data_IF_297338797179
#
_entry.id   IF_297338797179
#
_cell.length_a   1.000
_cell.length_b   1.000
_cell.length_c   1.000
_cell.angle_alpha   90.00
_cell.angle_beta   90.00
_cell.angle_gamma   90.00
#
_symmetry.space_group_name_H-M   'P 1'
#
loop_
_entity.id
_entity.type
_entity.pdbx_description
1 polymer ?
#
# COMPACT_ATOMS: atom_id res chain seq x y z
N UNK A 1 11.93 -11.86 24.20
CA UNK A 1 10.63 -10.68 23.91
C UNK A 1 10.77 -9.10 24.77
N UNK A 2 11.46 -8.72 25.75
CA UNK A 2 11.42 -7.37 26.02
C UNK A 2 11.59 -6.33 25.35
N UNK A 3 12.77 -6.14 24.57
CA UNK A 3 13.78 -5.25 24.17
C UNK A 3 12.71 -4.90 22.66
N UNK A 4 12.13 -5.59 21.91
CA UNK A 4 11.53 -5.03 20.82
C UNK A 4 10.06 -4.11 21.66
N UNK A 5 9.52 -4.50 22.45
CA UNK A 5 8.23 -3.89 22.88
C UNK A 5 9.06 -2.57 23.31
N UNK A 6 9.82 -2.41 23.73
CA UNK A 6 10.66 -1.23 24.43
C UNK A 6 10.95 -0.19 23.10
N UNK A 7 11.58 -0.84 22.56
CA UNK A 7 11.73 0.02 20.84
C UNK A 7 10.51 0.37 20.29
N UNK A 8 9.18 -0.12 20.26
CA UNK A 8 8.10 0.11 20.00
C UNK A 8 7.64 1.32 20.50
N UNK A 9 7.55 1.00 22.07
CA UNK A 9 7.06 1.74 22.39
C UNK A 9 7.93 3.58 22.79
N UNK A 10 9.18 3.58 22.63
CA UNK A 10 9.90 4.57 22.48
C UNK A 10 9.60 5.33 21.23
N UNK A 11 9.57 4.86 20.03
CA UNK A 11 8.59 5.22 18.65
C UNK A 11 7.47 5.64 18.34
N UNK A 12 6.92 4.73 19.28
CA UNK A 12 5.34 5.50 19.44
C UNK A 12 5.53 6.83 20.54
N UNK A 13 6.38 6.70 21.68
CA UNK A 13 6.22 7.75 22.45
C UNK A 13 6.85 9.40 21.68
N UNK A 14 7.78 9.28 20.71
CA UNK A 14 8.27 10.13 19.97
C UNK A 14 7.42 10.02 18.24
N UNK A 15 6.00 10.19 18.04
CA UNK A 15 5.56 10.04 17.03
C UNK A 15 5.88 11.67 16.47
N UNK A 16 6.12 12.70 17.07
CA UNK A 16 6.75 13.54 15.97
C UNK A 16 7.79 13.23 15.10
N UNK A 17 8.83 12.71 15.97
CA UNK A 17 9.95 12.63 14.91
C UNK A 17 10.10 11.34 14.19
N UNK A 18 8.60 10.44 14.18
CA UNK A 18 8.36 9.78 13.44
C UNK A 18 7.70 9.85 12.06
N UNK A 19 6.49 11.46 12.44
CA UNK A 19 6.13 11.93 11.34
C UNK A 19 7.60 12.92 10.37
N UNK A 20 8.30 13.32 11.19
CA UNK A 20 9.25 14.45 10.53
C UNK A 20 10.21 13.14 9.79
N UNK A 21 10.80 12.24 10.25
CA UNK A 21 11.22 10.91 9.54
C UNK A 21 10.80 10.88 7.86
N UNK A 22 9.06 10.29 8.28
CA UNK A 22 8.52 9.89 7.06
C UNK A 22 8.28 10.91 6.19
N UNK A 23 7.97 12.54 6.26
CA UNK A 23 8.02 13.84 6.12
C UNK A 23 9.55 13.60 4.83
N UNK A 24 10.52 13.59 5.40
CA UNK A 24 11.99 13.53 4.86
C UNK A 24 12.15 12.23 4.01
N UNK A 25 11.82 11.27 4.40
CA UNK A 25 12.23 10.64 3.41
C UNK A 25 11.11 10.14 1.77
N UNK A 26 10.16 10.53 2.20
CA UNK A 26 9.26 10.46 1.16
C UNK A 26 9.83 11.89 0.23
N UNK A 27 10.37 12.93 0.55
CA UNK A 27 10.86 13.95 -0.09
C UNK A 27 11.64 13.54 -0.95
N UNK A 28 13.36 13.06 -0.30
CA UNK A 28 14.22 12.29 -1.01
C UNK A 28 14.10 11.70 -1.39
N UNK A 29 12.72 10.67 -1.18
CA UNK A 29 12.21 9.41 -2.38
C UNK A 29 11.62 10.53 -3.51
N UNK A 30 11.15 11.39 -3.55
CA UNK A 30 10.49 12.39 -4.29
C UNK A 30 11.75 12.78 -5.64
N UNK A 31 12.76 13.69 -4.63
CA UNK A 31 13.62 14.01 -5.36
C UNK A 31 14.50 13.44 -6.67
N UNK A 32 15.08 12.40 -5.51
CA UNK A 32 15.54 11.02 -6.61
C UNK A 32 14.97 10.38 -7.76
N UNK A 33 13.43 10.34 -7.22
CA UNK A 33 12.63 9.74 -8.84
C UNK A 33 12.41 10.97 -9.30
N UNK A 34 12.68 12.44 -9.30
CA UNK A 34 12.36 13.04 -10.03
C UNK A 34 13.69 13.23 -10.94
N UNK A 35 14.53 13.51 -10.76
CA UNK A 35 16.32 13.22 -11.19
C UNK A 35 16.04 12.27 -12.46
N UNK A 36 16.54 12.59 -13.83
CA UNK A 36 16.76 11.26 -14.31
C UNK A 36 17.75 10.32 -14.03
N UNK A 37 18.84 11.04 -13.46
CA UNK A 37 20.22 10.29 -13.54
C UNK A 37 19.89 9.64 -11.69
N UNK A 38 19.31 10.06 -10.84
CA UNK A 38 18.97 9.18 -9.73
C UNK A 38 17.93 8.18 -9.76
N UNK A 39 17.27 8.66 -10.77
CA UNK A 39 15.83 8.06 -11.03
C UNK A 39 16.52 6.09 -10.68
N UNK A 40 17.17 5.66 -11.46
CA UNK A 40 17.12 4.28 -11.55
C UNK A 40 17.91 3.24 -10.35
N UNK A 41 18.17 4.26 -9.18
CA UNK A 41 18.53 3.72 -7.95
C UNK A 41 17.40 4.04 -7.19
N UNK A 42 16.85 4.85 -7.47
CA UNK A 42 15.61 5.00 -6.45
C UNK A 42 14.28 3.98 -7.05
N UNK A 43 14.30 4.03 -7.87
CA UNK A 43 13.14 2.85 -8.67
C UNK A 43 13.66 1.46 -8.20
N UNK A 44 15.11 1.46 -7.84
CA UNK A 44 15.51 -0.32 -7.36
C UNK A 44 15.10 -0.40 -5.88
N UNK A 45 14.93 1.45 -5.11
CA UNK A 45 14.99 1.59 -4.04
C UNK A 45 13.17 0.97 -3.06
N UNK A 46 12.84 1.14 -4.13
CA UNK A 46 10.78 1.15 -4.22
C UNK A 46 10.26 -0.05 -3.10
N UNK A 47 10.64 -1.39 -3.58
CA UNK A 47 10.51 -2.27 -2.39
C UNK A 47 10.47 -2.16 -0.68
N UNK A 48 11.96 -1.49 -0.37
CA UNK A 48 12.27 -0.95 0.64
C UNK A 48 11.73 0.26 1.14
N UNK A 49 11.26 0.70 0.45
CA UNK A 49 10.59 2.23 1.07
C UNK A 49 9.11 1.43 1.04
N UNK A 50 8.27 0.65 0.54
CA UNK A 50 7.68 -0.07 0.64
C UNK A 50 7.30 -0.64 1.97
N UNK A 51 8.47 -1.45 2.37
CA UNK A 51 8.55 -2.21 3.24
C UNK A 51 8.46 -1.62 4.82
N UNK A 52 9.70 -0.46 4.67
CA UNK A 52 9.51 0.03 5.58
C UNK A 52 8.43 1.43 6.32
N UNK A 53 7.37 1.75 4.83
CA UNK A 53 6.05 1.95 5.42
C UNK A 53 5.41 1.29 6.45
N UNK A 54 5.46 0.26 5.73
CA UNK A 54 4.76 -1.18 6.29
C UNK A 54 4.97 -1.23 7.75
N UNK A 55 6.35 -1.48 8.22
CA UNK A 55 6.77 -1.49 9.44
C UNK A 55 6.63 -0.58 10.28
N UNK A 56 6.56 1.01 9.83
CA UNK A 56 6.05 1.78 10.37
C UNK A 56 4.69 2.10 11.08
N UNK A 57 3.88 1.38 10.26
CA UNK A 57 2.56 1.38 10.28
C UNK A 57 2.47 -0.10 11.35
N UNK A 58 2.98 -1.24 11.48
CA UNK A 58 2.84 -2.18 12.07
C UNK A 58 3.47 -1.83 13.37
N UNK A 59 4.89 -0.99 13.76
CA UNK A 59 5.65 -0.27 14.99
C UNK A 59 3.73 0.24 15.82
N UNK A 60 3.17 0.79 14.65
CA UNK A 60 2.01 1.75 15.50
C UNK A 60 0.22 1.14 15.45
N UNK A 61 0.56 -0.29 15.57
CA UNK A 61 0.04 -1.15 15.59
C UNK A 61 -0.59 -1.70 16.99
N UNK A 62 -1.77 -1.53 17.49
CA UNK A 62 -1.91 -1.67 18.79
C UNK A 62 -1.27 -3.16 20.01
N UNK A 63 -1.68 -3.88 19.15
CA UNK A 63 -1.72 -5.81 19.41
C UNK A 63 -1.96 -6.58 18.27
N UNK A 64 -0.80 -6.77 18.15
CA UNK A 64 -1.17 -7.88 17.40
C UNK A 64 -1.67 -9.73 17.82
N UNK A 65 -2.91 -10.07 18.23
CA UNK A 65 -3.82 -11.39 18.43
C UNK A 65 -2.56 -12.14 17.39
N UNK A 66 -3.18 -13.63 17.68
CA UNK A 66 -2.88 -14.89 16.96
C UNK A 66 -3.89 -14.43 15.70
N UNK A 67 -5.35 -13.91 15.85
CA UNK A 67 -6.23 -13.37 15.21
C UNK A 67 -6.20 -12.34 13.84
N UNK A 68 -5.72 -11.36 14.83
CA UNK A 68 -4.85 -10.42 13.78
C UNK A 68 -4.16 -11.13 12.56
N UNK A 69 -2.81 -11.29 13.41
CA UNK A 69 -1.79 -12.29 12.46
C UNK A 69 -2.35 -12.94 11.37
N UNK A 70 -3.62 -14.06 11.64
CA UNK A 70 -4.06 -14.69 10.56
C UNK A 70 -5.00 -14.07 9.56
N UNK A 71 -5.37 -13.22 9.93
CA UNK A 71 -6.24 -11.94 8.64
C UNK A 71 -4.97 -11.30 8.36
N UNK A 72 -4.15 -10.65 8.77
CA UNK A 72 -3.16 -10.04 7.79
C UNK A 72 -2.46 -10.76 6.84
N UNK A 73 -2.57 -12.29 7.31
CA UNK A 73 -1.68 -13.27 6.39
C UNK A 73 -2.37 -13.63 5.48
N UNK A 74 -3.60 -13.75 6.11
CA UNK A 74 -4.84 -13.81 4.62
C UNK A 74 -5.04 -13.04 3.65
N UNK A 75 -4.60 -11.44 3.91
CA UNK A 75 -4.99 -10.52 2.78
C UNK A 75 -3.42 -10.36 2.13
N UNK A 76 -2.43 -10.66 2.87
CA UNK A 76 -1.28 -10.85 1.83
C UNK A 76 -1.48 -12.05 1.24
N UNK A 77 -1.37 -13.55 1.56
CA UNK A 77 -1.46 -14.54 0.32
C UNK A 77 -2.47 -14.42 -0.50
N UNK A 78 -3.80 -14.13 -0.13
CA UNK A 78 -5.32 -14.14 -0.99
C UNK A 78 -4.66 -12.82 -2.05
N UNK A 79 -4.21 -11.66 -1.70
CA UNK A 79 -4.02 -10.63 -2.53
C UNK A 79 -2.66 -10.88 -3.49
N UNK A 80 -1.83 -11.82 -2.89
CA UNK A 80 -0.65 -12.22 -3.44
C UNK A 80 -0.95 -13.62 -4.56
N UNK A 81 -1.78 -14.73 -4.29
CA UNK A 81 -2.09 -15.25 -5.43
C UNK A 81 -3.43 -14.33 -6.13
N UNK A 82 -4.36 -13.62 -5.78
CA UNK A 82 -4.96 -13.10 -7.06
C UNK A 82 -3.91 -12.42 -8.18
N UNK A 83 -3.52 -11.48 -7.62
CA UNK A 83 -2.02 -11.31 -8.71
C UNK A 83 -1.30 -11.72 -9.23
N UNK A 84 -0.99 -13.06 -8.98
CA UNK A 84 -0.12 -13.98 -9.55
C UNK A 84 -0.93 -14.77 -10.26
N UNK A 85 -2.74 -14.79 -10.51
CA UNK A 85 -3.22 -15.58 -11.20
C UNK A 85 -3.74 -14.36 -12.48
N UNK A 86 -3.68 -13.64 -11.95
CA UNK A 86 -4.40 -11.98 -12.55
C UNK A 86 -2.62 -11.81 -13.90
N UNK A 87 -1.62 -11.62 -13.53
CA UNK A 87 -0.44 -11.30 -14.09
C UNK A 87 -0.36 -12.49 -15.21
N UNK A 88 -0.45 -13.67 -15.05
CA UNK A 88 -0.56 -14.76 -15.60
C UNK A 88 -1.53 -14.93 -17.04
N UNK A 89 -2.63 -14.58 -16.53
CA UNK A 89 -3.87 -15.04 -17.02
C UNK A 89 -4.66 -14.06 -17.50
N UNK A 90 -4.05 -13.06 -17.46
CA UNK A 90 -4.55 -11.68 -17.38
C UNK A 90 -5.76 -11.32 -16.80
N UNK A 91 -6.71 -12.27 -16.75
CA UNK A 91 -8.51 -12.31 -16.73
C UNK A 91 -8.70 -11.56 -15.62
N UNK A 92 -7.99 -11.10 -14.27
CA UNK A 92 -8.85 -10.39 -13.15
C UNK A 92 -8.58 -9.07 -13.77
N UNK A 93 -7.31 -8.50 -14.31
CA UNK A 93 -6.74 -7.14 -14.05
C UNK A 93 -6.89 -6.36 -15.78
N UNK A 94 -6.60 -7.45 -16.41
CA UNK A 94 -6.02 -6.89 -17.81
C UNK A 94 -4.93 -7.72 -18.13
N UNK A 95 -4.37 -8.00 -19.45
CA UNK A 95 -3.29 -7.82 -19.92
C UNK A 95 -2.44 -6.69 -19.11
N UNK A 96 -1.17 -7.09 -18.36
CA UNK A 96 -0.16 -6.21 -17.74
C UNK A 96 1.47 -7.18 -17.53
N UNK A 97 2.59 -5.96 -17.26
CA UNK A 97 3.30 -6.95 -17.15
C UNK A 97 4.42 -5.91 -15.91
N UNK A 98 4.96 -6.59 -15.01
CA UNK A 98 5.20 -5.88 -13.58
C UNK A 98 6.66 -5.74 -14.60
N UNK A 99 7.44 -4.38 -14.37
CA UNK A 99 8.81 -3.97 -14.69
C UNK A 99 9.48 -4.45 -13.32
N UNK A 100 10.72 -4.08 -13.18
CA UNK A 100 12.05 -4.63 -12.07
C UNK A 100 11.98 -3.45 -10.82
N UNK A 101 10.78 -2.48 -10.94
CA UNK A 101 10.87 -1.97 -10.04
C UNK A 101 10.00 -2.23 -8.47
N UNK A 102 10.07 -3.87 -8.75
CA UNK A 102 9.28 -3.91 -6.99
C UNK A 102 10.07 -5.23 -6.54
N UNK A 103 11.16 -5.74 -7.12
CA UNK A 103 11.60 -6.58 -6.49
C UNK A 103 11.82 -7.72 -6.72
N UNK A 104 12.08 -8.87 -5.76
CA UNK A 104 11.77 -10.15 -6.38
C UNK A 104 10.70 -10.55 -6.65
N UNK A 105 10.37 -10.96 -8.06
CA UNK A 105 9.76 -11.83 -8.47
C UNK A 105 9.55 -13.39 -8.20
N UNK A 106 8.15 -14.04 -8.16
CA UNK A 106 8.49 -15.16 -8.02
C UNK A 106 6.85 -15.79 -9.03
N UNK A 107 7.02 -16.35 -10.05
CA UNK A 107 6.08 -16.68 -10.93
C UNK A 107 5.56 -14.81 -11.26
N UNK A 108 6.65 -14.38 -12.87
CA UNK A 108 6.25 -13.37 -12.81
C UNK A 108 5.95 -11.75 -11.59
N UNK A 109 5.16 -12.43 -10.94
CA UNK A 109 4.62 -11.72 -9.50
C UNK A 109 5.37 -11.13 -8.14
N UNK A 110 5.56 -9.85 -8.22
CA UNK A 110 6.61 -9.01 -7.25
C UNK A 110 6.18 -9.67 -5.43
N UNK A 111 6.81 -10.34 -5.14
CA UNK A 111 6.62 -10.50 -3.60
C UNK A 111 5.95 -9.37 -2.84
N UNK A 112 6.59 -8.47 -2.98
CA UNK A 112 5.80 -6.67 -1.91
C UNK A 112 5.11 -6.42 -2.54
N UNK A 113 4.06 -7.16 -3.88
CA UNK A 113 2.77 -6.56 -3.76
C UNK A 113 1.76 -7.10 -2.53
N UNK A 114 1.55 -7.90 -2.72
CA UNK A 114 0.50 -8.83 -1.01
C UNK A 114 1.32 -7.18 0.26
N UNK A 115 2.57 -7.05 0.12
CA UNK A 115 2.43 -6.43 1.34
C UNK A 115 2.29 -4.21 1.03
N UNK A 116 1.85 -4.54 -0.26
CA UNK A 116 1.40 -3.29 -1.09
C UNK A 116 -0.11 -3.34 -0.41
N UNK A 117 -1.07 -4.19 -0.87
CA UNK A 117 -2.38 -4.84 -0.55
C UNK A 117 -2.77 -4.74 0.96
N UNK A 118 -1.89 -5.58 1.69
CA UNK A 118 -2.18 -4.95 3.36
C UNK A 118 -1.97 -4.18 3.97
N UNK A 119 -0.53 -3.14 3.52
CA UNK A 119 -0.63 -1.99 4.23
C UNK A 119 -1.57 -0.59 3.46
N UNK A 120 -2.20 -1.08 1.94
CA UNK A 120 -3.15 -0.18 1.72
C UNK A 120 -4.50 -0.47 1.93
N UNK A 121 -5.08 -1.68 2.39
CA UNK A 121 -5.76 -1.97 3.18
C UNK A 121 -6.20 -2.04 4.38
N UNK A 122 -5.34 -1.56 5.69
CA UNK A 122 -4.77 -1.25 6.88
C UNK A 122 -5.10 0.16 6.94
N UNK A 123 -4.04 0.92 5.85
CA UNK A 123 -3.99 2.41 6.03
C UNK A 123 -5.71 2.74 5.58
N UNK A 124 -6.03 2.16 5.00
CA UNK A 124 -7.57 3.12 4.16
C UNK A 124 -8.56 2.95 5.25
N UNK A 125 -8.89 1.32 5.98
CA UNK A 125 -9.49 1.22 7.27
C UNK A 125 -9.14 2.00 8.26
N UNK A 126 -8.46 2.02 8.40
CA UNK A 126 -7.68 3.10 9.46
C UNK A 126 -7.85 4.65 9.58
N UNK A 127 -7.94 5.03 8.42
CA UNK A 127 -8.48 6.47 8.03
C UNK A 127 -9.91 6.33 8.47
N UNK A 128 -10.89 5.60 8.06
CA UNK A 128 -12.32 5.38 8.17
C UNK A 128 -12.57 5.34 9.83
N UNK A 129 -11.73 4.56 10.55
CA UNK A 129 -11.65 4.36 11.77
C UNK A 129 -12.21 5.45 12.54
N UNK A 130 -12.01 6.82 12.68
CA UNK A 130 -11.85 7.86 13.21
C UNK A 130 -13.46 8.78 12.90
N UNK A 131 -14.24 8.25 11.66
CA UNK A 131 -14.93 8.85 11.02
C UNK A 131 -16.41 8.40 12.45
N UNK A 132 -17.20 8.70 12.43
CA UNK A 132 -18.59 8.48 12.51
C UNK A 132 -19.58 7.44 11.93
N UNK A 133 -19.07 7.38 11.13
CA UNK A 133 -19.86 6.36 10.10
C UNK A 133 -20.17 5.11 10.52
N UNK A 134 -21.59 4.98 10.11
CA UNK A 134 -21.62 3.26 10.40
C UNK A 134 -20.73 2.51 9.48
N UNK A 135 -21.10 1.30 10.32
CA UNK A 135 -19.83 0.17 9.82
C UNK A 135 -19.97 -0.42 8.03
N UNK A 136 -21.17 0.31 7.48
CA UNK A 136 -21.28 0.17 5.84
C UNK A 136 -20.54 0.74 5.04
N UNK A 137 -20.98 2.02 5.87
CA UNK A 137 -20.08 3.29 5.72
C UNK A 137 -18.61 3.11 5.11
N UNK A 138 -18.33 2.60 6.94
CA UNK A 138 -16.85 2.54 6.42
C UNK A 138 -16.07 1.80 6.05
N UNK A 139 -16.66 0.63 5.70
CA UNK A 139 -16.00 -0.41 4.36
C UNK A 139 -16.05 0.12 2.81
N UNK A 140 -17.49 0.73 2.60
CA UNK A 140 -16.89 1.37 1.59
C UNK A 140 -16.51 2.40 1.16
N UNK A 141 -16.37 3.22 2.37
CA UNK A 141 -14.89 4.49 2.60
C UNK A 141 -13.86 4.19 2.15
N UNK A 142 -13.15 3.11 2.99
CA UNK A 142 -12.13 2.58 2.66
C UNK A 142 -12.14 1.87 1.56
N UNK A 143 -12.77 0.92 0.83
CA UNK A 143 -12.71 0.57 -0.49
C UNK A 143 -12.21 1.75 -1.69
N UNK A 144 -13.53 2.59 -1.67
CA UNK A 144 -13.30 3.71 -2.11
C UNK A 144 -11.88 4.72 -2.26
N UNK A 145 -11.37 5.30 -1.14
CA UNK A 145 -9.83 5.80 -0.57
C UNK A 145 -8.96 4.63 -1.77
N UNK A 146 -8.78 3.45 -1.04
CA UNK A 146 -8.06 1.94 -1.98
C UNK A 146 -8.55 2.33 -3.27
N UNK A 147 -9.35 2.19 -4.19
CA UNK A 147 -9.55 2.41 -5.50
C UNK A 147 -9.43 4.02 -5.79
N UNK A 148 -9.29 4.69 -4.82
CA UNK A 148 -8.65 6.08 -5.25
C UNK A 148 -7.29 6.39 -5.45
N UNK A 149 -6.56 5.72 -4.27
CA UNK A 149 -5.07 5.52 -4.66
C UNK A 149 -4.70 4.53 -5.92
N UNK A 150 -5.68 3.59 -6.06
CA UNK A 150 -5.20 2.65 -6.99
C UNK A 150 -5.15 3.84 -8.46
N UNK A 151 -6.25 4.40 -8.70
CA UNK A 151 -6.17 5.24 -9.89
C UNK A 151 -5.33 6.31 -10.06
N UNK A 152 -4.36 7.51 -9.13
CA UNK A 152 -3.30 7.23 -8.65
C UNK A 152 -2.31 6.84 -9.06
N UNK A 153 -1.39 5.78 -8.83
CA UNK A 153 -1.03 4.61 -9.01
C UNK A 153 -0.55 4.15 -10.33
N UNK A 154 -1.65 4.21 -10.72
CA UNK A 154 -1.97 3.59 -12.21
C UNK A 154 -1.08 4.33 -13.20
N UNK A 155 -1.56 6.00 -12.90
CA UNK A 155 -0.32 6.60 -13.79
C UNK A 155 0.66 7.28 -13.69
N UNK A 156 1.30 6.79 -12.59
CA UNK A 156 2.77 6.75 -12.41
C UNK A 156 3.55 5.15 -12.11
N UNK A 157 2.77 4.22 -12.69
CA UNK A 157 3.64 2.63 -12.42
C UNK A 157 4.32 2.78 -13.53
N UNK A 158 4.20 3.19 -14.80
CA UNK A 158 4.81 3.17 -15.80
C UNK A 158 5.80 3.32 -15.81
N UNK A 159 6.33 4.72 -15.61
CA UNK A 159 7.31 5.33 -15.02
C UNK A 159 8.11 5.28 -14.14
N UNK A 160 7.80 4.46 -13.27
CA UNK A 160 8.75 4.07 -12.22
C UNK A 160 8.99 2.49 -12.62
N UNK A 161 8.86 2.17 -13.36
CA UNK A 161 8.87 0.20 -13.74
C UNK A 161 8.34 -0.30 -12.51
N UNK A 162 7.37 0.03 -12.25
CA UNK A 162 6.43 -1.01 -11.45
C UNK A 162 5.47 -2.16 -12.29
N UNK A 163 4.86 -1.53 -12.99
CA UNK A 163 4.23 -2.49 -13.95
C UNK A 163 3.70 -1.32 -15.15
N UNK A 164 3.48 -2.55 -16.44
CA UNK A 164 2.79 -1.88 -17.41
C UNK A 164 1.46 -2.28 -18.12
N UNK A 165 0.46 -1.76 -18.29
CA UNK A 165 -0.61 -2.45 -19.32
C UNK A 165 -0.16 -2.68 -20.72
N UNK A 166 -1.03 -3.32 -21.49
CA UNK A 166 -0.28 -3.99 -22.84
C UNK A 166 -1.10 -3.21 -23.79
N UNK A 167 -2.43 -2.64 -23.22
CA UNK A 167 -3.15 -1.30 -23.77
C UNK A 167 -2.31 -0.02 -23.52
N UNK A 168 -2.44 1.23 -24.20
CA UNK A 168 -2.25 2.52 -23.84
C UNK A 168 -3.14 3.03 -23.05
N UNK A 169 -4.33 2.87 -22.20
CA UNK A 169 -5.37 3.10 -21.30
C UNK A 169 -5.16 1.61 -20.20
N UNK A 170 -5.37 1.86 -18.63
CA UNK A 170 -5.67 1.23 -18.05
C UNK A 170 -6.97 0.08 -18.07
N UNK A 171 -7.39 -1.30 -18.44
CA UNK A 171 -8.59 -1.38 -18.69
C UNK A 171 -9.40 -0.99 -17.68
N UNK A 172 -10.99 -0.69 -17.47
CA UNK A 172 -11.99 -0.62 -16.68
C UNK A 172 -12.18 -1.67 -15.59
N UNK A 173 -11.84 -3.08 -16.18
CA UNK A 173 -11.72 -4.04 -15.32
C UNK A 173 -10.82 -4.02 -14.62
N UNK A 174 -9.69 -3.43 -14.40
CA UNK A 174 -8.64 -3.59 -13.33
C UNK A 174 -9.32 -2.26 -12.43
N UNK A 175 -9.58 -1.63 -12.35
CA UNK A 175 -10.59 -0.37 -11.43
C UNK A 175 -11.54 -1.07 -10.75
N UNK A 176 -12.51 -2.13 -11.60
CA UNK A 176 -13.29 -3.26 -11.03
C UNK A 176 -12.72 -4.14 -10.11
N UNK A 177 -12.36 -4.60 -10.39
CA UNK A 177 -11.16 -5.50 -9.37
C UNK A 177 -10.97 -5.48 -8.58
N UNK A 178 -9.71 -4.12 -8.50
CA UNK A 178 -9.74 -3.59 -7.37
C UNK A 178 -10.54 -3.14 -6.30
N UNK A 179 -11.46 -2.22 -6.46
CA UNK A 179 -12.73 -2.14 -5.77
C UNK A 179 -13.45 -3.32 -5.20
N UNK A 180 -13.59 -4.47 -6.20
CA UNK A 180 -14.57 -5.58 -5.36
C UNK A 180 -12.96 -6.14 -4.29
N UNK A 181 -11.72 -6.22 -4.47
CA UNK A 181 -10.63 -6.75 -3.59
C UNK A 181 -11.03 -5.74 -2.50
N UNK A 182 -10.53 -4.34 -2.35
CA UNK A 182 -10.74 -3.90 -1.00
C UNK A 182 -12.08 -4.10 -0.61
N UNK A 183 -13.20 -4.40 -1.51
CA UNK A 183 -14.69 -4.29 -0.34
C UNK A 183 -14.43 -5.53 0.33
N UNK A 184 -14.19 -6.74 -0.13
CA UNK A 184 -13.51 -8.09 0.16
C UNK A 184 -12.62 -8.27 1.58
N UNK A 185 -11.71 -7.05 1.50
CA UNK A 185 -10.78 -7.69 2.28
C UNK A 185 -11.01 -6.31 3.51
N UNK A 186 -11.84 -5.22 3.30
CA UNK A 186 -12.56 -4.34 4.22
C UNK A 186 -13.55 -5.04 4.95
N UNK A 187 -14.45 -5.43 4.17
CA UNK A 187 -15.43 -6.35 4.74
C UNK A 187 -14.60 -7.53 6.17
N UNK A 188 -13.59 -7.90 5.54
CA UNK A 188 -12.79 -9.59 6.24
C UNK A 188 -12.42 -8.65 7.39
N UNK A 189 -11.58 -7.27 7.33
CA UNK A 189 -11.05 -6.59 8.45
C UNK A 189 -12.95 -6.28 9.55
N UNK A 190 -13.62 -5.74 9.25
CA UNK A 190 -14.80 -5.29 10.27
C UNK A 190 -15.23 -6.73 10.42
N UNK A 191 -15.80 -7.64 9.91
CA UNK A 191 -16.66 -8.80 10.55
C UNK A 191 -15.73 -9.36 11.22
N UNK A 192 -14.39 -9.36 10.79
CA UNK A 192 -13.71 -9.92 12.03
C UNK A 192 -13.03 -9.06 12.67
N UNK A 193 -13.54 -8.05 13.36
CA UNK A 193 -13.31 -6.96 14.33
C UNK A 193 -11.72 -6.65 14.86
N UNK A 194 -11.00 -6.42 13.50
CA UNK A 194 -9.92 -5.69 13.49
C UNK A 194 -9.73 -4.53 13.50
N UNK A 195 -9.26 -4.59 14.54
CA UNK A 195 -8.52 -3.21 14.91
C UNK A 195 -7.48 -2.49 14.65
N UNK A 196 -7.81 -1.01 13.29
CA UNK A 196 -6.75 -0.56 12.37
C UNK A 196 -6.76 0.68 13.54
N UNK A 197 -7.35 1.12 14.10
CA UNK A 197 -7.11 2.55 15.26
C UNK A 197 -5.13 2.25 14.96
N UNK A 198 -4.75 3.27 14.25
CA UNK A 198 -3.28 3.91 14.41
C UNK A 198 -3.29 4.99 14.03
N UNK A 199 -2.57 6.00 14.76
CA UNK A 199 -2.52 7.40 14.57
C UNK A 199 -1.56 7.36 13.18
N UNK A 200 -0.68 7.02 13.01
CA UNK A 200 0.44 6.70 12.08
C UNK A 200 0.17 6.52 10.74
N UNK A 201 -0.90 5.78 10.56
CA UNK A 201 -1.80 5.07 9.03
C UNK A 201 -2.47 5.89 8.41
N UNK A 202 -2.78 7.14 9.01
CA UNK A 202 -3.72 8.18 8.19
C UNK A 202 -2.45 9.29 7.28
N UNK A 203 -1.38 9.18 8.32
CA UNK A 203 -0.55 10.16 7.90
C UNK A 203 0.49 9.43 6.87
N UNK A 204 0.72 8.22 7.14
CA UNK A 204 1.47 7.53 5.67
C UNK A 204 0.60 7.14 4.75
N UNK A 205 -0.54 7.31 4.60
CA UNK A 205 -1.52 7.53 3.57
C UNK A 205 -1.28 8.70 2.84
N UNK A 206 -1.77 9.73 3.63
CA UNK A 206 -1.62 10.74 3.45
C UNK A 206 -0.59 11.68 2.13
N UNK A 207 0.53 11.03 3.22
CA UNK A 207 2.37 11.52 2.47
C UNK A 207 2.07 10.78 1.30
N UNK A 208 1.99 9.51 1.14
CA UNK A 208 1.81 8.73 -0.23
C UNK A 208 1.13 9.17 -1.17
N UNK A 209 0.00 9.30 -0.68
CA UNK A 209 -0.92 10.11 -1.88
C UNK A 209 -0.31 11.09 -2.14
N UNK A 210 0.06 12.01 -1.37
CA UNK A 210 0.66 13.44 -1.92
C UNK A 210 2.23 13.13 -2.97
N UNK A 211 3.09 12.22 -2.69
CA UNK A 211 4.12 11.53 -2.86
C UNK A 211 3.63 11.37 -4.43
N UNK A 212 2.86 10.71 -4.99
CA UNK A 212 1.94 10.29 -5.85
C UNK A 212 1.72 11.29 -6.99
N UNK A 213 0.92 12.25 -6.54
CA UNK A 213 0.54 13.62 -7.35
C UNK A 213 1.61 14.30 -7.11
N UNK A 214 2.90 14.22 -6.82
CA UNK A 214 3.96 15.46 -7.03
C UNK A 214 4.60 14.37 -8.25
N UNK A 215 4.87 13.20 -8.15
CA UNK A 215 5.44 12.34 -9.15
C UNK A 215 4.40 12.47 -10.40
N UNK A 216 3.44 12.37 -10.57
CA UNK A 216 2.31 12.53 -11.88
C UNK A 216 2.68 14.09 -12.04
N UNK A 217 3.14 15.15 -11.68
CA UNK A 217 3.19 16.42 -12.21
C UNK A 217 4.34 16.48 -12.76
N UNK A 218 5.09 15.90 -11.96
CA UNK A 218 6.73 15.91 -12.28
C UNK A 218 6.78 15.23 -13.68
N UNK A 219 6.54 13.79 -13.84
CA UNK A 219 6.80 12.99 -14.89
C UNK A 219 6.51 12.84 -16.00
N UNK A 220 4.71 13.86 -15.98
CA UNK A 220 4.08 14.23 -17.12
C UNK A 220 4.72 14.81 -18.36
#
# INVERSE_FOLDING_TARGET
MSGLKQIANSIQANFRYVVIFIIIFYSVGFVGLAIPTTRPLFVHLTPFALLLSSVIVALFHSKFSAKTILVFLFIYVASFIVELIGVNTGSIFGNYTYGHGLGLKLFNTPLIIGINWLLLVYVSNSVLEKTNWNPIGKVFGASVLMLSYDILLEQVAPKLAMWTFSTSSVPIQNYVAWFILALLFSLTVHLLKINTRNRIAPVVFGIQALFFVLLLLTLN
#
